data_IF_321717178679
#
_entry.id   IF_321717178679
#
_cell.length_a   1.000
_cell.length_b   1.000
_cell.length_c   1.000
_cell.angle_alpha   90.00
_cell.angle_beta   90.00
_cell.angle_gamma   90.00
#
_symmetry.space_group_name_H-M   'P 1'
#
loop_
_entity.id
_entity.type
_entity.pdbx_description
1 polymer ?
#
# COMPACT_ATOMS: atom_id res chain seq x y z
N UNK A 1 -55.63 73.51 30.47
CA UNK A 1 -56.63 71.97 30.19
C UNK A 1 -55.50 71.34 29.01
N UNK A 2 -55.28 70.53 29.34
CA UNK A 2 -54.20 69.08 28.75
C UNK A 2 -55.12 68.20 28.19
N UNK A 3 -55.60 68.10 27.12
CA UNK A 3 -56.73 67.48 26.17
C UNK A 3 -55.82 66.17 26.57
N UNK A 4 -56.29 65.10 26.80
CA UNK A 4 -56.20 63.52 26.56
C UNK A 4 -56.87 63.00 25.14
N UNK A 5 -55.86 63.27 24.13
CA UNK A 5 -56.08 62.20 23.11
C UNK A 5 -56.29 61.15 23.53
N UNK A 6 -57.39 60.53 23.50
CA UNK A 6 -57.90 59.27 23.84
C UNK A 6 -57.62 57.88 22.93
N UNK A 7 -56.16 57.84 22.95
CA UNK A 7 -55.85 56.29 22.80
C UNK A 7 -56.83 55.35 22.41
N UNK A 8 -57.03 54.64 21.03
CA UNK A 8 -57.53 53.39 20.89
C UNK A 8 -57.04 52.30 21.19
N UNK A 9 -56.80 51.99 22.53
CA UNK A 9 -56.39 50.68 22.35
C UNK A 9 -56.88 49.12 21.61
N UNK A 10 -58.36 49.51 21.05
CA UNK A 10 -58.48 48.29 20.37
C UNK A 10 -57.30 48.53 19.10
N UNK A 11 -57.04 49.62 18.24
CA UNK A 11 -56.37 49.84 17.11
C UNK A 11 -55.01 49.59 17.03
N UNK A 12 -54.56 49.54 18.17
CA UNK A 12 -53.42 50.07 19.17
C UNK A 12 -53.04 47.76 19.19
N UNK A 13 -53.80 47.38 19.54
CA UNK A 13 -53.63 45.81 19.66
C UNK A 13 -54.00 45.25 18.19
N UNK A 14 -54.61 45.98 17.33
CA UNK A 14 -54.67 45.12 16.18
C UNK A 14 -53.14 45.30 15.37
N UNK A 15 -52.96 46.61 15.91
CA UNK A 15 -51.42 47.02 14.98
C UNK A 15 -50.31 45.87 15.55
N UNK A 16 -50.38 46.06 17.13
CA UNK A 16 -49.41 44.89 17.50
C UNK A 16 -49.91 43.71 16.83
N UNK A 17 -51.05 42.91 16.69
CA UNK A 17 -50.98 41.46 15.90
C UNK A 17 -50.49 41.57 14.67
N UNK A 18 -50.54 42.65 13.77
CA UNK A 18 -50.30 42.37 12.53
C UNK A 18 -48.58 42.65 12.30
N UNK A 19 -48.26 42.93 13.79
CA UNK A 19 -46.45 43.56 13.40
C UNK A 19 -46.39 42.13 13.99
N UNK A 20 -46.51 41.38 15.16
CA UNK A 20 -46.18 39.62 15.64
C UNK A 20 -46.12 39.04 14.62
N UNK A 21 -47.35 38.75 13.50
CA UNK A 21 -47.32 38.05 12.60
C UNK A 21 -46.31 38.37 11.33
N UNK A 22 -46.11 39.43 11.24
CA UNK A 22 -45.21 39.89 10.20
C UNK A 22 -43.66 39.79 10.83
N UNK A 23 -43.80 39.74 12.37
CA UNK A 23 -42.09 39.49 12.22
C UNK A 23 -41.91 37.66 12.84
N UNK A 24 -43.14 37.02 13.26
CA UNK A 24 -43.24 35.57 13.00
C UNK A 24 -42.87 35.05 11.40
N UNK A 25 -43.04 35.86 10.55
CA UNK A 25 -43.10 35.42 8.84
C UNK A 25 -41.66 35.73 8.71
N UNK A 26 -40.78 37.02 9.24
CA UNK A 26 -39.61 37.32 8.86
C UNK A 26 -38.72 36.21 9.47
N UNK A 27 -38.89 35.49 10.69
CA UNK A 27 -38.31 35.07 12.01
C UNK A 27 -38.02 33.37 11.46
N UNK A 28 -39.13 33.19 10.64
CA UNK A 28 -39.25 32.00 9.82
C UNK A 28 -38.52 32.27 8.72
N UNK A 29 -38.35 33.15 7.92
CA UNK A 29 -37.71 33.28 6.40
C UNK A 29 -36.62 33.37 6.91
N UNK A 30 -35.88 33.81 7.87
CA UNK A 30 -34.54 33.94 8.46
C UNK A 30 -33.82 32.64 8.98
N UNK A 31 -34.59 31.31 9.67
CA UNK A 31 -34.39 30.60 9.86
C UNK A 31 -34.08 29.18 8.68
N UNK A 32 -34.59 29.71 7.95
CA UNK A 32 -35.09 29.00 6.42
C UNK A 32 -33.35 29.28 5.58
N UNK A 33 -33.18 30.99 5.74
CA UNK A 33 -31.89 30.99 5.11
C UNK A 33 -31.07 30.76 5.75
N UNK A 34 -30.65 30.90 7.61
CA UNK A 34 -29.61 30.45 8.15
C UNK A 34 -29.08 28.93 7.91
N UNK A 35 -30.51 28.16 7.64
CA UNK A 35 -30.23 26.27 7.74
C UNK A 35 -29.21 26.49 6.41
N UNK A 36 -30.10 26.93 5.69
CA UNK A 36 -29.07 26.65 3.92
C UNK A 36 -27.87 27.27 3.97
N UNK A 37 -27.89 28.94 4.57
CA UNK A 37 -26.24 28.80 4.48
C UNK A 37 -25.08 28.13 5.00
N UNK A 38 -25.80 27.28 6.53
CA UNK A 38 -25.02 26.45 7.30
C UNK A 38 -25.11 25.26 6.25
N UNK A 39 -25.83 24.71 5.88
CA UNK A 39 -26.01 23.24 4.97
C UNK A 39 -24.38 23.52 3.67
N UNK A 40 -24.80 25.13 3.04
CA UNK A 40 -23.62 25.63 2.42
C UNK A 40 -22.22 25.66 2.91
N UNK A 41 -22.44 26.11 3.96
CA UNK A 41 -20.86 26.25 4.62
C UNK A 41 -20.10 24.95 4.65
N UNK A 42 -21.65 23.96 5.68
CA UNK A 42 -20.96 22.39 5.47
C UNK A 42 -20.15 21.93 4.13
N UNK A 43 -21.28 22.39 3.12
CA UNK A 43 -20.42 21.57 1.57
C UNK A 43 -19.12 22.47 1.20
N UNK A 44 -19.22 23.25 2.03
CA UNK A 44 -17.93 24.72 1.17
C UNK A 44 -16.45 24.20 2.20
N UNK A 45 -16.88 23.73 3.44
CA UNK A 45 -15.95 23.12 4.06
C UNK A 45 -15.52 21.80 4.07
N UNK A 46 -16.44 21.18 3.24
CA UNK A 46 -16.00 19.66 2.77
C UNK A 46 -15.26 19.76 1.85
N UNK A 47 -16.04 20.50 0.80
CA UNK A 47 -14.80 20.43 -0.68
C UNK A 47 -12.93 21.66 0.01
N UNK A 48 -13.19 22.61 0.65
CA UNK A 48 -12.08 23.31 1.30
C UNK A 48 -11.07 22.08 1.60
N UNK A 49 -12.00 21.72 3.03
CA UNK A 49 -10.69 20.85 3.98
C UNK A 49 -10.94 19.58 3.98
N UNK A 50 -12.07 18.91 3.22
CA UNK A 50 -12.85 17.93 3.51
C UNK A 50 -11.32 17.11 2.65
N UNK A 51 -10.54 16.26 3.25
CA UNK A 51 -9.74 14.97 2.90
C UNK A 51 -10.02 14.69 1.11
N UNK A 52 -9.61 14.68 0.39
CA UNK A 52 -9.27 14.66 -1.20
C UNK A 52 -9.67 13.27 -1.35
N UNK A 53 -9.51 12.21 -0.07
CA UNK A 53 -9.78 10.78 -0.17
C UNK A 53 -11.47 10.76 -0.17
N UNK A 54 -11.79 10.16 -0.87
CA UNK A 54 -13.58 9.22 -1.13
C UNK A 54 -13.13 8.71 0.60
N UNK A 55 -13.92 8.92 1.62
CA UNK A 55 -13.56 8.55 2.89
C UNK A 55 -15.07 7.65 2.70
N UNK A 56 -14.77 5.85 2.42
CA UNK A 56 -15.62 4.97 2.54
C UNK A 56 -16.87 5.34 3.94
N UNK A 57 -16.93 6.78 5.01
CA UNK A 57 -17.59 6.29 5.61
C UNK A 57 -19.28 6.49 5.47
N UNK A 58 -19.22 7.23 4.28
CA UNK A 58 -20.51 6.99 3.44
C UNK A 58 -21.16 5.96 2.62
N UNK A 59 -20.59 5.04 2.87
CA UNK A 59 -20.67 3.46 2.25
C UNK A 59 -20.71 2.55 3.03
N UNK A 60 -20.44 2.55 4.17
CA UNK A 60 -20.14 1.95 5.30
C UNK A 60 -19.19 0.52 5.21
N UNK A 61 -17.98 0.85 4.58
CA UNK A 61 -16.95 0.88 4.58
C UNK A 61 -15.38 1.38 5.27
N UNK A 62 -15.32 0.26 6.57
CA UNK A 62 -14.08 0.93 6.68
C UNK A 62 -12.73 0.71 5.99
N UNK A 63 -12.61 2.52 6.10
CA UNK A 63 -11.41 2.53 5.23
C UNK A 63 -9.89 2.21 6.47
N UNK A 64 -9.12 1.02 5.58
CA UNK A 64 -7.89 0.93 6.26
C UNK A 64 -6.55 2.22 5.75
N UNK A 65 -6.00 2.21 6.67
CA UNK A 65 -5.24 3.28 6.45
C UNK A 65 -4.07 2.40 5.09
N UNK A 66 -3.68 2.84 4.30
CA UNK A 66 -2.60 2.60 3.14
C UNK A 66 -1.65 2.14 3.41
N UNK A 67 -0.60 1.76 4.85
CA UNK A 67 0.42 1.00 5.23
C UNK A 67 -0.09 0.18 6.27
N UNK A 68 -1.54 -0.28 6.69
CA UNK A 68 -1.81 -0.89 7.28
C UNK A 68 -2.60 -2.28 6.47
N UNK A 69 -2.96 -1.59 5.03
CA UNK A 69 -3.98 -3.12 4.25
C UNK A 69 -3.09 -3.84 3.97
N UNK A 70 -2.01 -3.73 3.66
CA UNK A 70 -1.25 -5.01 3.06
C UNK A 70 -1.07 -6.08 4.31
N UNK A 71 -0.65 -5.53 5.48
CA UNK A 71 -0.41 -6.67 6.76
C UNK A 71 -2.05 -6.75 6.76
N UNK A 72 -3.01 -5.94 6.80
CA UNK A 72 -4.12 -6.57 7.73
C UNK A 72 -5.20 -7.44 6.12
N UNK A 73 -4.69 -7.71 5.31
CA UNK A 73 -5.34 -8.64 3.93
C UNK A 73 -4.48 -9.66 3.87
N UNK A 74 -3.46 -9.85 4.21
CA UNK A 74 -2.01 -10.38 4.41
C UNK A 74 -2.62 -12.19 4.93
N UNK A 75 -3.21 -12.30 6.55
CA UNK A 75 -3.15 -13.16 7.01
C UNK A 75 -4.59 -14.08 6.97
N UNK A 76 -5.10 -14.35 6.54
CA UNK A 76 -6.18 -15.06 6.14
C UNK A 76 -6.27 -16.16 7.16
N UNK A 77 -5.42 -16.58 8.09
CA UNK A 77 -5.66 -17.53 8.90
C UNK A 77 -5.67 -16.94 10.03
N UNK A 78 -5.73 -15.91 10.52
CA UNK A 78 -6.06 -15.31 11.61
C UNK A 78 -7.36 -15.46 12.17
N UNK A 79 -7.89 -15.95 13.23
CA UNK A 79 -9.01 -15.97 13.45
C UNK A 79 -9.61 -14.38 13.59
N UNK A 80 -10.60 -13.87 12.72
CA UNK A 80 -10.92 -12.37 13.29
C UNK A 80 -11.17 -12.70 14.49
N UNK A 81 -11.39 -11.92 15.55
CA UNK A 81 -12.08 -11.73 16.91
C UNK A 81 -13.58 -11.73 16.47
N UNK A 82 -14.03 -12.47 17.13
CA UNK A 82 -15.23 -12.89 16.91
C UNK A 82 -16.12 -11.74 17.34
N UNK A 83 -16.73 -11.52 16.19
CA UNK A 83 -17.69 -9.77 16.04
C UNK A 83 -18.88 -10.99 15.07
N UNK A 84 -19.69 -11.73 15.80
CA UNK A 84 -21.29 -12.09 15.66
C UNK A 84 -20.80 -12.81 14.10
N UNK A 85 -21.54 -14.37 14.44
CA UNK A 85 -21.41 -15.26 13.58
C UNK A 85 -21.85 -15.09 12.37
N UNK A 86 -21.62 -14.06 11.18
CA UNK A 86 -21.51 -14.16 10.11
C UNK A 86 -21.02 -15.72 9.60
N UNK A 87 -21.63 -16.53 9.05
CA UNK A 87 -21.02 -17.33 8.41
C UNK A 87 -20.75 -17.47 7.25
N UNK A 88 -19.73 -17.02 7.24
CA UNK A 88 -19.22 -17.04 5.77
C UNK A 88 -18.27 -18.44 5.02
N UNK A 89 -19.91 -19.09 4.38
CA UNK A 89 -18.95 -20.39 3.56
C UNK A 89 -17.82 -19.86 2.87
N UNK A 90 -16.94 -20.75 3.36
CA UNK A 90 -15.69 -20.69 2.40
C UNK A 90 -15.74 -21.46 1.38
N UNK A 91 -15.68 -20.95 0.34
CA UNK A 91 -15.94 -21.95 -1.40
C UNK A 91 -14.84 -22.82 -1.16
N UNK A 92 -14.64 -23.90 -0.84
CA UNK A 92 -13.77 -25.02 -0.75
C UNK A 92 -13.13 -24.49 -2.05
N UNK A 93 -11.88 -24.13 -2.24
CA UNK A 93 -10.48 -24.67 -3.81
C UNK A 93 -11.01 -25.81 -4.36
N UNK A 94 -11.56 -25.81 -5.61
CA UNK A 94 -11.46 -27.06 -6.20
C UNK A 94 -10.15 -26.91 -7.20
N UNK A 95 -9.61 -28.11 -7.78
CA UNK A 95 -8.49 -28.45 -8.51
C UNK A 95 -8.67 -27.99 -10.03
N UNK A 96 -8.23 -27.37 -10.79
CA UNK A 96 -8.38 -26.43 -11.73
C UNK A 96 -9.50 -24.64 -11.92
N UNK A 97 -9.64 -24.82 -10.59
CA UNK A 97 -9.98 -23.17 -10.04
C UNK A 97 -9.01 -21.79 -10.97
N UNK A 98 -7.59 -22.18 -10.49
CA UNK A 98 -7.06 -21.05 -11.10
C UNK A 98 -7.03 -20.84 -12.75
N UNK A 99 -6.94 -22.29 -13.12
CA UNK A 99 -7.29 -22.23 -14.74
C UNK A 99 -8.35 -21.65 -15.55
N UNK A 100 -9.63 -22.32 -14.67
CA UNK A 100 -10.58 -21.43 -15.12
C UNK A 100 -10.81 -19.65 -14.77
N UNK A 101 -10.09 -19.46 -13.67
CA UNK A 101 -10.46 -17.74 -13.48
C UNK A 101 -9.26 -16.56 -15.16
N UNK A 102 -7.66 -17.70 -14.90
CA UNK A 102 -6.72 -17.25 -16.04
C UNK A 102 -7.10 -17.67 -17.86
N UNK A 103 -8.19 -18.59 -18.21
CA UNK A 103 -8.78 -19.36 -19.37
C UNK A 103 -9.53 -17.62 -19.99
N UNK A 104 -10.22 -16.71 -19.36
CA UNK A 104 -10.27 -15.24 -20.26
C UNK A 104 -9.52 -14.58 -20.82
N UNK A 105 -8.10 -14.60 -20.75
CA UNK A 105 -7.17 -13.93 -20.69
C UNK A 105 -6.12 -14.69 -22.17
N UNK A 106 -5.67 -13.87 -23.11
CA UNK A 106 -4.77 -14.34 -23.80
C UNK A 106 -3.84 -15.05 -23.62
N UNK A 107 -3.42 -16.21 -23.53
CA UNK A 107 -2.28 -17.22 -23.16
C UNK A 107 -1.16 -17.20 -24.59
N UNK A 108 -0.25 -17.07 -24.07
CA UNK A 108 1.57 -17.20 -24.97
C UNK A 108 2.38 -18.59 -23.87
N UNK A 109 2.58 -19.17 -25.15
CA UNK A 109 3.53 -20.71 -24.69
C UNK A 109 4.72 -20.37 -24.23
N UNK A 110 5.57 -20.17 -23.36
CA UNK A 110 7.15 -20.12 -23.22
C UNK A 110 7.35 -21.71 -22.90
N UNK A 111 8.28 -21.79 -23.84
CA UNK A 111 8.91 -22.84 -23.80
C UNK A 111 10.62 -23.13 -23.58
N UNK A 112 10.50 -23.55 -22.33
CA UNK A 112 12.27 -23.49 -22.29
C UNK A 112 12.81 -25.12 -22.68
N UNK A 113 14.21 -24.53 -23.50
CA UNK A 113 14.73 -25.36 -24.08
C UNK A 113 16.09 -25.56 -23.56
N UNK A 114 16.78 -26.48 -23.75
CA UNK A 114 17.96 -26.41 -23.20
C UNK A 114 19.09 -25.89 -23.91
N UNK A 115 20.14 -25.41 -23.63
CA UNK A 115 20.98 -24.51 -24.47
C UNK A 115 21.64 -25.86 -25.32
N UNK A 116 22.34 -25.13 -26.90
CA UNK A 116 22.80 -26.50 -27.87
C UNK A 116 24.28 -27.42 -26.91
N UNK A 117 25.03 -26.67 -26.37
CA UNK A 117 25.74 -27.25 -25.41
C UNK A 117 25.75 -28.30 -24.16
N UNK A 118 24.27 -28.34 -24.28
CA UNK A 118 23.72 -29.17 -23.12
C UNK A 118 22.68 -30.45 -23.78
N UNK A 119 22.69 -30.17 -25.05
CA UNK A 119 21.51 -31.45 -25.59
C UNK A 119 22.68 -32.76 -25.74
N UNK A 120 23.62 -33.14 -25.41
CA UNK A 120 24.04 -34.06 -25.39
C UNK A 120 24.02 -35.53 -24.48
N UNK A 121 23.71 -36.25 -24.35
CA UNK A 121 23.72 -37.47 -23.38
C UNK A 121 24.76 -37.72 -22.73
N UNK A 122 24.64 -37.56 -21.64
CA UNK A 122 25.77 -37.62 -20.48
C UNK A 122 26.43 -39.04 -20.60
N UNK A 123 25.59 -40.17 -20.74
CA UNK A 123 26.38 -41.67 -20.95
C UNK A 123 26.90 -42.00 -22.18
N UNK A 124 26.26 -41.50 -23.63
CA UNK A 124 26.66 -41.88 -24.55
C UNK A 124 27.09 -40.87 -25.46
N UNK A 125 27.20 -39.84 -25.34
CA UNK A 125 27.58 -38.27 -25.84
C UNK A 125 26.62 -38.19 -27.21
N UNK A 126 25.66 -39.38 -27.34
CA UNK A 126 24.19 -38.66 -28.68
C UNK A 126 23.75 -37.36 -28.68
N UNK A 127 23.41 -36.93 -29.77
CA UNK A 127 22.15 -35.78 -28.95
C UNK A 127 21.31 -36.27 -28.65
N UNK A 128 20.70 -35.54 -27.79
CA UNK A 128 18.93 -35.27 -27.20
C UNK A 128 18.25 -34.77 -27.83
N UNK A 129 16.42 -35.54 -28.10
CA UNK A 129 15.79 -35.20 -28.87
C UNK A 129 14.98 -34.68 -28.08
N UNK A 130 14.09 -34.09 -28.11
CA UNK A 130 12.93 -33.34 -27.34
C UNK A 130 11.84 -34.59 -27.74
N UNK A 131 11.39 -35.26 -26.25
CA UNK A 131 10.27 -36.27 -26.77
C UNK A 131 8.77 -35.86 -25.81
N UNK A 132 8.51 -34.33 -25.39
CA UNK A 132 7.18 -33.63 -25.13
C UNK A 132 7.69 -32.44 -24.40
N UNK A 133 6.46 -31.97 -24.06
CA UNK A 133 6.50 -30.70 -23.59
C UNK A 133 5.81 -30.75 -21.85
N UNK A 134 5.79 -30.37 -20.38
CA UNK A 134 5.41 -30.66 -19.40
C UNK A 134 5.03 -29.04 -19.02
N UNK A 135 3.91 -28.96 -18.83
CA UNK A 135 3.27 -27.30 -17.83
C UNK A 135 3.70 -27.66 -16.77
N UNK A 136 4.42 -26.28 -15.94
CA UNK A 136 5.24 -25.93 -14.92
C UNK A 136 4.63 -25.21 -14.45
N UNK A 137 3.91 -23.98 -14.60
CA UNK A 137 3.17 -23.09 -14.16
C UNK A 137 2.55 -21.74 -15.12
N UNK A 138 1.58 -20.98 -14.48
CA UNK A 138 1.27 -20.14 -15.12
C UNK A 138 1.64 -18.59 -14.27
N UNK A 139 2.11 -17.51 -15.50
CA UNK A 139 2.73 -16.57 -15.29
C UNK A 139 1.68 -15.34 -15.76
N UNK A 140 1.53 -14.28 -14.85
CA UNK A 140 0.94 -12.75 -16.01
C UNK A 140 1.99 -12.42 -15.50
N UNK A 141 1.86 -11.32 -17.83
CA UNK A 141 2.56 -10.68 -18.14
C UNK A 141 1.89 -8.95 -17.78
N UNK A 142 2.33 -8.17 -17.55
CA UNK A 142 1.47 -6.84 -17.52
C UNK A 142 1.95 -5.88 -18.33
N UNK A 143 1.48 -5.67 -19.65
CA UNK A 143 2.04 -4.54 -20.26
C UNK A 143 1.55 -3.39 -20.22
N UNK A 144 1.47 -2.38 -20.17
CA UNK A 144 0.61 -1.20 -19.65
C UNK A 144 -0.68 -1.49 -20.68
N UNK A 145 -2.12 -1.44 -19.93
CA UNK A 145 -3.35 -1.93 -20.61
C UNK A 145 -3.59 -3.21 -20.96
N UNK A 146 -2.47 -4.13 -20.83
CA UNK A 146 -3.15 -5.64 -21.47
C UNK A 146 -2.43 -6.57 -20.22
N UNK A 147 -3.15 -7.64 -20.05
CA UNK A 147 -3.05 -8.82 -19.63
C UNK A 147 -2.82 -9.41 -20.13
N UNK A 148 -2.19 -10.78 -19.69
CA UNK A 148 -1.47 -11.36 -20.63
C UNK A 148 -1.27 -13.09 -19.49
N UNK A 149 -1.28 -14.21 -19.94
CA UNK A 149 -1.62 -14.99 -19.15
C UNK A 149 0.34 -15.58 -19.79
N UNK A 150 1.44 -16.00 -19.10
CA UNK A 150 2.73 -16.82 -19.58
C UNK A 150 2.31 -18.67 -19.31
N UNK A 151 2.18 -19.24 -19.95
CA UNK A 151 2.06 -21.02 -19.50
C UNK A 151 3.35 -21.67 -20.46
N UNK A 152 3.97 -21.68 -19.28
CA UNK A 152 5.34 -22.17 -18.66
C UNK A 152 5.15 -23.74 -18.56
N UNK A 153 6.11 -23.92 -19.89
CA UNK A 153 6.26 -25.68 -20.60
C UNK A 153 7.80 -26.01 -20.47
N UNK A 154 7.89 -27.03 -19.97
CA UNK A 154 9.20 -27.11 -20.18
C UNK A 154 9.57 -28.59 -20.93
N UNK A 155 10.36 -28.82 -21.92
CA UNK A 155 10.87 -29.59 -22.65
C UNK A 155 11.44 -30.83 -22.60
N UNK A 156 11.04 -32.09 -22.24
CA UNK A 156 11.95 -33.25 -21.40
C UNK A 156 12.86 -33.85 -23.17
N UNK A 157 13.76 -33.94 -23.14
CA UNK A 157 14.57 -34.78 -23.78
C UNK A 157 15.05 -36.52 -23.69
N UNK A 158 14.96 -37.12 -24.52
CA UNK A 158 15.72 -38.44 -24.61
C UNK A 158 16.75 -38.95 -25.02
N UNK A 159 17.66 -39.70 -24.77
CA UNK A 159 18.25 -40.23 -25.78
C UNK A 159 18.13 -41.59 -25.92
N UNK A 160 17.49 -41.59 -27.77
CA UNK A 160 17.00 -42.45 -28.51
C UNK A 160 18.29 -43.70 -28.25
N UNK A 161 19.55 -43.66 -28.78
CA UNK A 161 20.14 -44.44 -28.62
C UNK A 161 20.58 -45.66 -26.88
N UNK A 162 20.66 -44.92 -26.01
CA UNK A 162 20.11 -45.48 -24.69
C UNK A 162 18.99 -46.12 -24.35
N UNK A 163 17.75 -45.42 -25.13
CA UNK A 163 16.56 -46.70 -25.15
C UNK A 163 16.47 -47.52 -25.73
N UNK A 164 16.96 -47.67 -27.05
CA UNK A 164 17.41 -48.65 -27.68
C UNK A 164 18.18 -49.93 -26.82
N UNK A 165 19.09 -49.62 -26.35
CA UNK A 165 19.92 -50.48 -25.23
C UNK A 165 19.28 -50.65 -24.00
N UNK A 166 17.76 -50.67 -23.69
CA UNK A 166 17.44 -50.74 -22.86
C UNK A 166 17.65 -49.69 -21.63
N UNK A 167 17.95 -48.45 -21.60
CA UNK A 167 18.60 -47.31 -20.57
C UNK A 167 17.68 -46.33 -20.96
N UNK A 168 16.74 -45.64 -20.21
CA UNK A 168 16.11 -44.39 -20.10
C UNK A 168 16.92 -43.43 -19.53
N UNK A 169 17.19 -42.48 -20.16
CA UNK A 169 18.42 -41.69 -20.59
C UNK A 169 17.22 -39.77 -20.34
N UNK A 170 16.84 -39.28 -20.00
CA UNK A 170 15.63 -38.44 -19.92
C UNK A 170 16.59 -37.11 -19.22
N UNK A 171 16.59 -35.66 -20.17
CA UNK A 171 17.24 -34.89 -19.33
C UNK A 171 16.17 -33.36 -19.70
N UNK A 172 15.84 -32.63 -18.46
CA UNK A 172 15.10 -31.41 -18.83
C UNK A 172 15.84 -30.61 -18.55
N UNK A 173 15.58 -29.10 -19.08
CA UNK A 173 16.06 -27.63 -18.84
C UNK A 173 15.89 -27.26 -17.27
N UNK A 174 16.69 -26.81 -16.42
CA UNK A 174 16.26 -26.14 -15.02
C UNK A 174 15.39 -25.16 -15.33
N UNK A 175 14.23 -25.09 -14.54
CA UNK A 175 13.15 -24.05 -14.68
C UNK A 175 13.49 -23.12 -13.60
N UNK A 176 13.89 -22.04 -14.46
CA UNK A 176 13.27 -20.86 -12.80
C UNK A 176 12.83 -20.95 -11.68
N UNK A 177 12.90 -20.62 -10.53
CA UNK A 177 11.94 -20.41 -9.68
C UNK A 177 10.95 -19.79 -9.65
N UNK A 178 9.80 -19.60 -9.69
CA UNK A 178 8.66 -18.79 -9.50
C UNK A 178 8.92 -17.65 -8.50
N UNK A 179 8.88 -16.35 -9.43
CA UNK A 179 8.80 -14.95 -8.54
C UNK A 179 8.61 -15.09 -6.51
N UNK A 180 7.37 -15.81 -6.89
CA UNK A 180 6.84 -16.27 -5.70
C UNK A 180 6.31 -17.59 -5.35
N UNK A 181 6.27 -18.32 -4.94
CA UNK A 181 6.69 -19.70 -4.65
C UNK A 181 4.83 -20.02 -4.52
N UNK A 182 4.22 -20.69 -4.84
CA UNK A 182 2.80 -21.00 -5.17
C UNK A 182 2.23 -20.09 -6.23
N UNK A 183 2.67 -19.17 -6.39
CA UNK A 183 2.22 -17.96 -6.81
C UNK A 183 1.93 -17.64 -8.36
N UNK A 184 0.82 -17.19 -9.21
CA UNK A 184 0.86 -17.03 -10.20
C UNK A 184 1.49 -15.51 -10.77
N UNK A 185 2.48 -14.95 -10.05
CA UNK A 185 2.73 -13.37 -9.89
C UNK A 185 3.96 -13.78 -10.94
N UNK A 186 4.06 -12.62 -11.20
CA UNK A 186 5.13 -12.22 -12.13
C UNK A 186 6.23 -11.59 -11.91
N UNK A 187 7.53 -10.50 -11.56
CA UNK A 187 7.99 -9.77 -11.23
C UNK A 187 7.08 -8.04 -11.81
N UNK A 188 6.87 -8.23 -13.18
CA UNK A 188 6.05 -7.30 -13.14
C UNK A 188 4.69 -6.86 -12.69
N UNK A 189 4.08 -7.69 -12.61
CA UNK A 189 3.09 -7.73 -11.93
C UNK A 189 3.08 -7.84 -10.41
N UNK A 190 3.87 -7.93 -9.57
CA UNK A 190 4.46 -7.37 -8.29
C UNK A 190 4.67 -5.99 -8.64
N UNK A 191 5.64 -5.46 -9.24
CA UNK A 191 6.08 -4.27 -9.17
C UNK A 191 5.10 -3.29 -9.63
N UNK A 192 4.10 -3.77 -10.26
CA UNK A 192 2.98 -2.88 -10.78
C UNK A 192 1.81 -2.38 -9.53
N UNK A 193 1.34 -3.65 -8.79
CA UNK A 193 0.75 -3.50 -7.73
C UNK A 193 1.47 -2.68 -6.42
N UNK A 194 2.87 -2.55 -6.41
CA UNK A 194 3.60 -2.22 -5.13
C UNK A 194 3.73 -0.10 -5.65
N UNK A 195 4.25 0.01 -6.95
CA UNK A 195 3.81 1.14 -7.71
C UNK A 195 2.64 1.91 -7.26
N UNK A 196 1.49 1.05 -7.70
CA UNK A 196 0.55 1.36 -7.46
C UNK A 196 0.14 1.87 -6.49
N UNK A 197 0.23 1.21 -5.44
CA UNK A 197 0.24 1.38 -4.04
C UNK A 197 1.06 2.63 -3.53
N UNK A 198 2.56 2.40 -3.44
CA UNK A 198 3.35 3.15 -2.71
C UNK A 198 3.85 4.43 -3.33
N UNK A 199 3.53 4.41 -4.13
CA UNK A 199 4.28 5.68 -5.63
C UNK A 199 2.69 6.44 -6.07
N UNK A 200 1.63 6.14 -6.20
CA UNK A 200 0.03 6.22 -6.97
C UNK A 200 -1.21 6.58 -5.97
N UNK A 201 -0.71 6.08 -4.21
CA UNK A 201 -1.92 6.34 -3.56
C UNK A 201 -2.66 5.12 -3.60
N UNK A 202 -2.64 4.31 -4.75
CA UNK A 202 -3.85 3.45 -4.98
C UNK A 202 -4.03 2.15 -4.13
N UNK A 203 -5.01 2.44 -3.46
CA UNK A 203 -5.27 1.33 -2.17
C UNK A 203 -5.69 -0.19 -2.46
N UNK A 204 -5.52 -1.42 -2.14
CA UNK A 204 -5.15 -2.10 -2.84
C UNK A 204 -6.78 -3.11 -3.57
N UNK A 205 -7.83 -2.55 -2.48
CA UNK A 205 -9.31 -2.55 -2.82
C UNK A 205 -9.81 -2.03 -4.73
N UNK A 206 -9.15 -0.80 -4.80
CA UNK A 206 -9.48 -0.03 -6.12
C UNK A 206 -8.47 -0.75 -7.10
N UNK A 207 -7.51 -1.08 -6.94
CA UNK A 207 -6.59 -2.25 -7.84
C UNK A 207 -6.80 -3.17 -8.01
N UNK A 208 -7.98 -3.85 -7.02
CA UNK A 208 -8.36 -5.24 -7.31
C UNK A 208 -9.62 -4.77 -8.70
N UNK A 209 -10.49 -4.02 -8.21
CA UNK A 209 -11.57 -3.60 -9.14
C UNK A 209 -11.29 -3.13 -10.28
N UNK A 210 -9.68 -2.23 -10.42
CA UNK A 210 -9.19 -2.30 -12.34
C UNK A 210 -8.73 -3.28 -12.46
N UNK A 211 -7.91 -4.63 -11.92
CA UNK A 211 -7.80 -5.85 -12.25
C UNK A 211 -8.94 -6.31 -12.89
N UNK A 212 -9.87 -6.36 -12.43
CA UNK A 212 -11.36 -7.20 -12.42
C UNK A 212 -11.63 -6.67 -13.75
N UNK A 213 -11.60 -5.58 -14.21
CA UNK A 213 -12.01 -4.85 -15.67
C UNK A 213 -11.22 -5.16 -16.06
N UNK A 214 -10.01 -5.41 -16.27
CA UNK A 214 -9.15 -5.92 -17.30
C UNK A 214 -9.37 -7.38 -17.75
N UNK A 215 -10.40 -8.27 -16.47
CA UNK A 215 -10.66 -9.79 -17.23
C UNK A 215 -9.90 -10.46 -15.77
N UNK A 216 -8.82 -10.39 -14.50
CA UNK A 216 -8.88 -10.94 -13.66
C UNK A 216 -9.01 -10.57 -12.38
N UNK A 217 -10.14 -11.60 -11.85
CA UNK A 217 -10.43 -11.48 -10.27
C UNK A 217 -9.34 -11.23 -9.60
N UNK A 218 -8.45 -10.40 -9.09
CA UNK A 218 -7.17 -10.84 -8.38
C UNK A 218 -7.74 -10.43 -6.67
N UNK A 219 -7.28 -11.10 -5.63
CA UNK A 219 -7.99 -10.29 -4.33
C UNK A 219 -6.91 -9.65 -4.08
N UNK A 220 -7.46 -8.99 -3.08
CA UNK A 220 -6.58 -8.40 -2.50
C UNK A 220 -5.74 -8.71 -1.00
N UNK A 221 -6.04 -10.06 -0.56
CA UNK A 221 -5.03 -10.67 0.28
C UNK A 221 -3.86 -11.11 -0.70
N UNK A 222 -4.34 -11.33 -1.74
CA UNK A 222 -3.19 -11.85 -2.76
C UNK A 222 -2.00 -10.72 -3.31
N UNK A 223 -2.21 -9.89 -3.68
CA UNK A 223 -1.85 -8.63 -3.66
C UNK A 223 -0.96 -8.35 -2.28
N UNK A 224 -1.85 -8.17 -1.46
CA UNK A 224 -0.97 -7.97 -0.01
C UNK A 224 0.43 -9.27 0.71
N UNK A 225 -0.13 -10.64 0.28
CA UNK A 225 0.85 -11.56 0.29
C UNK A 225 2.16 -11.05 -0.62
N UNK A 226 1.84 -10.86 -1.95
CA UNK A 226 2.74 -10.52 -3.23
C UNK A 226 3.78 -9.14 -2.43
N UNK A 227 3.07 -8.46 -1.94
CA UNK A 227 3.65 -6.70 -1.21
C UNK A 227 4.91 -7.40 -0.01
N UNK A 228 4.04 -8.02 0.80
CA UNK A 228 4.98 -8.69 1.95
C UNK A 228 5.91 -10.03 1.75
N UNK A 229 5.52 -10.73 0.46
CA UNK A 229 6.60 -11.63 0.05
C UNK A 229 7.79 -11.02 -0.39
N UNK A 230 7.53 -9.67 -0.86
CA UNK A 230 8.78 -8.94 -1.63
C UNK A 230 9.35 -8.29 -1.37
N UNK A 231 8.63 -7.60 -0.12
CA UNK A 231 9.10 -7.03 1.06
C UNK A 231 10.63 -7.87 1.94
N UNK A 232 10.37 -8.79 2.45
CA UNK A 232 11.14 -9.66 2.84
C UNK A 232 12.27 -10.09 2.44
N UNK A 233 11.70 -10.93 0.81
CA UNK A 233 12.86 -12.17 0.18
C UNK A 233 13.55 -10.90 -0.70
N UNK A 234 13.03 -9.51 -0.89
CA UNK A 234 14.03 -8.75 -2.06
C UNK A 234 14.19 -8.05 -1.88
N UNK A 235 13.46 -6.83 -0.82
CA UNK A 235 14.02 -5.71 -0.50
C UNK A 235 14.64 -5.22 0.64
N UNK A 236 14.32 -6.25 1.65
CA UNK A 236 15.11 -6.51 2.80
C UNK A 236 16.58 -6.47 2.31
N UNK A 237 17.26 -7.38 1.71
CA UNK A 237 18.63 -7.09 1.64
C UNK A 237 18.84 -5.81 0.73
N UNK A 238 18.36 -5.34 -0.17
CA UNK A 238 18.80 -4.20 -0.55
C UNK A 238 18.39 -2.63 0.34
N UNK A 239 17.40 -2.66 1.54
CA UNK A 239 17.24 -1.62 2.40
C UNK A 239 18.24 -1.75 3.62
N UNK A 240 18.80 -3.54 3.53
CA UNK A 240 20.21 -3.50 4.34
C UNK A 240 21.43 -2.97 3.89
N UNK A 241 21.43 -3.05 2.44
CA UNK A 241 22.70 -2.74 2.14
C UNK A 241 22.63 -0.86 1.94
N UNK A 242 21.78 -0.35 1.48
CA UNK A 242 21.56 1.10 1.53
C UNK A 242 21.41 1.88 3.40
N UNK A 243 21.49 1.07 4.17
CA UNK A 243 21.39 1.33 5.61
C UNK A 243 23.13 1.34 5.92
N UNK A 244 23.44 0.01 5.44
CA UNK A 244 25.19 0.26 6.05
C UNK A 244 25.86 1.27 4.79
N UNK A 245 25.51 1.79 3.57
CA UNK A 245 26.26 2.80 2.72
C UNK A 245 26.00 4.24 3.37
N UNK A 246 24.70 3.96 4.25
CA UNK A 246 24.45 5.54 5.00
C UNK A 246 24.87 5.55 5.85
N UNK A 247 25.61 4.41 6.56
CA UNK A 247 26.33 4.51 8.06
C UNK A 247 27.94 4.61 7.83
N UNK A 248 28.22 4.52 6.61
CA UNK A 248 29.39 4.76 6.02
C UNK A 248 29.79 6.16 5.52
N UNK A 249 28.70 7.25 5.58
CA UNK A 249 28.38 8.70 5.06
C UNK A 249 29.08 9.40 6.15
N UNK A 250 29.72 10.56 5.93
CA UNK A 250 29.90 11.91 7.22
C UNK A 250 28.58 12.15 7.81
N UNK A 251 27.87 12.44 6.82
CA UNK A 251 26.42 13.19 7.18
C UNK A 251 25.06 12.05 6.79
N UNK A 252 24.06 12.49 7.75
CA UNK A 252 22.93 12.05 7.35
C UNK A 252 21.88 13.19 7.76
N UNK A 253 20.27 12.80 7.28
CA UNK A 253 19.69 13.78 7.65
C UNK A 253 18.53 12.77 8.88
N UNK A 254 17.56 13.08 9.69
CA UNK A 254 16.74 12.26 10.08
C UNK A 254 15.72 13.34 10.98
N UNK A 255 14.60 12.69 10.47
CA UNK A 255 13.38 13.15 10.38
C UNK A 255 12.20 11.81 11.14
N UNK A 256 11.29 12.56 11.78
CA UNK A 256 9.69 11.67 11.93
C UNK A 256 8.63 12.54 11.80
N UNK A 257 7.74 11.64 11.35
CA UNK A 257 6.06 12.06 11.12
C UNK A 257 5.27 10.82 12.28
N UNK A 258 4.54 11.85 12.53
CA UNK A 258 3.36 10.79 13.25
C UNK A 258 2.83 10.18 11.86
N UNK A 259 2.22 8.61 12.47
CA UNK A 259 1.13 8.20 11.31
C UNK A 259 0.51 7.37 11.93
N UNK A 260 -0.83 7.58 11.87
CA UNK A 260 -2.00 6.53 12.78
C UNK A 260 -1.78 4.96 12.02
N UNK A 261 -1.50 3.95 13.02
CA UNK A 261 -1.87 2.66 12.76
C UNK A 261 -3.08 2.54 13.37
N UNK A 262 -4.15 1.89 12.83
CA UNK A 262 -5.65 1.46 13.59
C UNK A 262 -5.55 0.21 14.20
N UNK A 263 -4.73 -0.81 13.40
CA UNK A 263 -5.04 -2.33 14.13
C UNK A 263 -3.54 -2.75 14.61
N UNK A 264 -2.89 -1.53 15.61
CA UNK A 264 -1.51 -1.72 16.68
C UNK A 264 -1.75 -2.64 17.65
N UNK A 265 -0.98 -3.54 17.97
CA UNK A 265 -1.47 -4.83 19.20
C UNK A 265 -1.21 -3.98 20.19
N UNK A 266 -1.95 -4.33 21.34
CA UNK A 266 -2.13 -3.85 22.49
C UNK A 266 -1.88 -2.19 22.74
N UNK A 267 -2.23 -1.66 21.26
CA UNK A 267 -2.49 -0.26 20.69
C UNK A 267 -4.00 0.26 21.26
N UNK A 268 -4.29 1.58 21.17
CA UNK A 268 -6.00 2.37 20.58
C UNK A 268 -5.25 3.00 19.57
N UNK A 269 -6.46 2.68 18.45
CA UNK A 269 -6.76 3.51 17.27
C UNK A 269 -6.30 4.66 17.23
N UNK A 270 -5.93 5.28 18.45
CA UNK A 270 -6.36 7.33 18.39
C UNK A 270 -4.51 7.21 18.86
N UNK A 271 -4.01 6.36 19.00
CA UNK A 271 -2.13 6.48 19.32
C UNK A 271 -1.46 6.96 17.99
N UNK A 272 -0.57 7.64 18.40
CA UNK A 272 0.02 7.53 17.30
C UNK A 272 1.63 6.92 17.76
N UNK A 273 1.67 6.27 16.04
CA UNK A 273 2.83 5.61 15.99
C UNK A 273 3.70 6.87 14.99
N UNK A 274 4.97 6.25 14.76
CA UNK A 274 5.81 7.38 14.31
C UNK A 274 6.42 6.22 12.54
N UNK A 275 6.58 7.35 11.71
CA UNK A 275 7.85 7.09 10.64
C UNK A 275 9.00 7.77 10.51
N UNK A 276 10.00 7.04 11.09
CA UNK A 276 11.20 7.26 10.73
C UNK A 276 11.91 7.79 9.21
N UNK A 277 12.59 8.92 9.31
CA UNK A 277 12.75 9.31 7.89
C UNK A 277 14.54 9.44 8.04
N UNK A 278 15.19 8.30 7.48
CA UNK A 278 16.87 8.49 7.46
C UNK A 278 17.15 8.97 5.79
N UNK A 279 18.25 9.88 5.58
CA UNK A 279 18.54 10.46 4.29
C UNK A 279 20.18 10.57 4.36
N UNK A 280 20.47 10.14 3.33
CA UNK A 280 21.67 10.44 3.08
C UNK A 280 21.78 12.43 2.33
N UNK A 281 22.52 13.20 2.61
CA UNK A 281 22.84 14.44 2.14
C UNK A 281 22.23 15.12 0.36
N UNK A 282 22.18 15.86 0.15
CA UNK A 282 21.99 16.08 -1.04
C UNK A 282 23.59 15.87 -2.16
N UNK A 283 24.56 15.83 -1.72
CA UNK A 283 25.92 15.79 -2.15
C UNK A 283 26.60 14.28 -2.18
N UNK A 284 25.66 13.27 -1.33
CA UNK A 284 26.16 12.12 -1.64
C UNK A 284 26.25 11.80 -2.76
N UNK A 285 27.24 10.79 -2.84
CA UNK A 285 27.26 9.61 -4.54
C UNK A 285 26.14 8.82 -4.34
N UNK A 286 25.32 8.54 -3.36
CA UNK A 286 24.50 7.44 -2.88
C UNK A 286 23.05 8.42 -2.89
N UNK A 287 22.21 8.08 -3.43
CA UNK A 287 20.87 9.34 -3.00
C UNK A 287 19.91 8.21 -2.00
N UNK A 288 20.42 8.09 -1.10
CA UNK A 288 19.62 7.04 -0.03
C UNK A 288 18.50 7.91 1.02
N UNK A 289 17.45 7.37 0.71
CA UNK A 289 16.05 7.55 2.00
C UNK A 289 15.46 6.36 2.58
N UNK A 290 15.66 6.37 3.36
CA UNK A 290 15.18 5.05 4.27
C UNK A 290 14.02 5.41 5.50
N UNK A 291 12.80 4.42 5.29
CA UNK A 291 11.64 5.01 6.37
C UNK A 291 11.36 3.61 7.30
N UNK A 292 11.17 3.92 8.65
CA UNK A 292 11.56 2.50 9.54
C UNK A 292 10.70 3.36 10.49
N UNK A 293 9.19 2.46 10.35
CA UNK A 293 8.16 2.57 11.31
C UNK A 293 8.84 2.13 12.75
N UNK A 294 8.42 3.23 13.62
CA UNK A 294 8.16 2.35 14.81
C UNK A 294 6.95 3.04 15.77
N UNK A 295 6.70 2.53 17.18
CA UNK A 295 5.41 2.34 17.75
C UNK A 295 5.55 3.72 18.46
N UNK A 296 6.61 3.86 18.71
CA UNK A 296 6.53 5.51 19.62
C UNK A 296 7.82 6.41 19.28
N UNK A 297 7.83 7.40 19.97
CA UNK A 297 8.98 8.34 18.98
C UNK A 297 10.56 8.30 20.47
N UNK A 298 9.85 7.31 20.82
CA UNK A 298 11.43 7.49 21.72
C UNK A 298 13.22 7.50 21.41
N UNK A 299 13.52 7.77 21.67
CA UNK A 299 15.18 8.22 21.38
C UNK A 299 15.81 7.14 20.77
N UNK A 300 15.59 5.71 21.99
CA UNK A 300 16.28 4.67 20.89
C UNK A 300 16.05 4.39 20.09
N UNK A 301 14.79 4.87 19.06
CA UNK A 301 14.83 4.25 17.74
C UNK A 301 16.06 5.03 16.70
N UNK A 302 16.32 6.21 16.97
CA UNK A 302 17.47 6.79 15.88
C UNK A 302 18.52 6.56 16.59
N UNK A 303 18.92 5.67 18.10
CA UNK A 303 20.17 4.96 18.31
C UNK A 303 20.49 3.74 17.71
N UNK A 304 19.16 2.79 17.84
CA UNK A 304 19.24 1.26 17.25
C UNK A 304 19.85 1.58 15.38
N UNK A 305 19.19 2.55 14.95
CA UNK A 305 19.46 2.91 13.79
C UNK A 305 20.78 3.37 13.18
N UNK A 306 21.05 4.08 13.90
CA UNK A 306 22.66 4.94 13.47
C UNK A 306 23.49 3.90 14.67
N UNK A 307 23.65 2.97 14.88
CA UNK A 307 24.42 2.29 15.48
C UNK A 307 26.16 1.90 14.90
N UNK A 308 27.19 2.53 15.17
CA UNK A 308 27.73 2.52 14.49
C UNK A 308 28.33 3.42 13.30
N UNK A 309 27.58 4.82 13.11
CA UNK A 309 27.74 5.71 12.73
C UNK A 309 28.32 6.33 13.13
N UNK A 310 29.36 7.22 12.85
CA UNK A 310 30.70 8.58 13.08
C UNK A 310 30.73 9.29 12.68
N UNK A 311 29.56 10.52 12.40
CA UNK A 311 29.32 11.09 11.26
C UNK A 311 28.05 12.30 11.97
N UNK A 312 27.70 13.36 11.54
CA UNK A 312 26.91 14.32 11.80
C UNK A 312 25.79 13.95 11.40
N UNK A 313 24.31 13.97 12.88
CA UNK A 313 23.37 13.63 12.51
C UNK A 313 22.65 15.03 12.40
N UNK A 314 21.94 15.31 11.28
CA UNK A 314 21.03 16.89 11.22
C UNK A 314 19.52 16.58 11.45
N UNK A 315 18.72 16.69 12.19
CA UNK A 315 17.74 16.59 12.90
C UNK A 315 17.08 18.18 13.24
N UNK A 316 15.54 17.96 13.98
CA UNK A 316 14.81 19.21 14.25
C UNK A 316 14.93 19.93 15.79
N UNK A 317 16.35 18.89 16.18
CA UNK A 317 16.60 19.27 17.29
C UNK A 317 15.79 18.54 18.40
N UNK A 318 14.86 17.75 18.41
CA UNK A 318 14.21 17.07 19.31
C UNK A 318 15.10 15.63 20.41
N UNK A 319 14.82 15.79 21.46
CA UNK A 319 16.16 15.40 22.37
C UNK A 319 16.11 14.12 22.43
N UNK A 320 15.40 13.36 21.56
CA UNK A 320 15.65 11.87 21.23
C UNK A 320 17.10 11.75 20.59
N UNK A 321 17.57 12.87 19.74
CA UNK A 321 18.89 12.59 18.96
C UNK A 321 19.83 13.17 19.72
N UNK A 322 19.70 13.13 20.55
CA UNK A 322 20.88 13.98 21.78
C UNK A 322 22.05 12.56 22.32
N UNK A 323 21.89 11.85 22.57
CA UNK A 323 22.11 10.46 22.75
C UNK A 323 22.87 9.35 21.73
N UNK A 324 23.02 9.81 20.84
CA UNK A 324 23.48 8.80 19.58
C UNK A 324 24.49 8.58 19.89
N UNK A 325 25.37 7.50 19.79
CA UNK A 325 27.05 7.31 20.74
C UNK A 325 27.70 7.53 19.26
N UNK A 326 28.64 8.09 18.99
CA UNK A 326 29.72 8.46 18.07
C UNK A 326 29.63 9.40 17.01
N UNK A 327 27.99 10.29 17.49
CA UNK A 327 27.74 10.69 16.53
C UNK A 327 27.53 12.67 16.96
N UNK A 328 27.58 13.65 15.98
CA UNK A 328 27.68 15.14 16.14
C UNK A 328 26.56 15.34 15.67
N UNK A 329 25.66 16.12 17.42
CA UNK A 329 24.63 16.71 16.56
C UNK A 329 24.61 17.70 15.91
N UNK A 330 23.00 18.03 14.57
CA UNK A 330 23.24 19.49 13.72
C UNK A 330 22.15 19.80 13.90
N UNK A 331 21.53 21.32 13.65
CA UNK A 331 20.51 21.18 13.82
C UNK A 331 19.95 21.71 12.22
N UNK A 332 18.87 21.29 11.85
CA UNK A 332 18.21 21.60 10.55
C UNK A 332 17.22 22.84 10.10
N UNK A 333 17.98 23.84 9.75
CA UNK A 333 17.75 25.45 9.44
C UNK A 333 16.28 25.58 8.73
N UNK A 334 16.07 24.62 7.82
CA UNK A 334 14.42 24.66 7.75
C UNK A 334 13.69 24.72 8.66
N UNK A 335 13.79 24.01 9.79
CA UNK A 335 13.09 24.02 11.05
C UNK A 335 12.87 24.95 11.81
N UNK A 336 14.43 25.68 11.92
CA UNK A 336 14.76 27.17 12.61
C UNK A 336 14.10 28.20 11.51
N UNK A 337 14.24 27.80 10.59
CA UNK A 337 13.50 29.40 9.82
C UNK A 337 11.76 28.94 10.20
N UNK A 338 11.76 27.89 10.32
CA UNK A 338 9.80 28.11 10.02
C UNK A 338 9.50 28.62 11.66
N UNK A 339 10.27 28.22 12.55
CA UNK A 339 9.74 29.21 13.79
C UNK A 339 9.69 30.45 13.71
N UNK A 340 10.92 31.20 13.09
CA UNK A 340 10.25 32.67 12.91
C UNK A 340 9.87 33.08 12.16
N UNK A 341 9.31 32.19 10.98
CA UNK A 341 8.08 32.61 10.23
C UNK A 341 6.66 32.87 10.92
N UNK A 342 6.45 31.42 11.94
CA UNK A 342 5.05 31.13 12.59
C UNK A 342 5.37 32.15 13.84
N UNK A 343 6.08 32.76 14.34
CA UNK A 343 6.18 33.25 15.58
C UNK A 343 5.89 34.67 14.87
#
# INVERSE_FOLDING_TARGET
MIENAGIDYKELYLQMQSAVVALSKTLEEIQKENKNLKEENEYLKRKLFGTKSETSKSLGFEQLSLFDEAEAEANPDEEQFILEEVKFNKKKKYKGQLDDKLSKLPHIEIIMTLPESELVCPVCNSKLVPVGKKFVRHEIEFVPAKLKVRDVYTTTYECRKCRANGKSVMKSPGIPEPVIPHSYASAESVAFVMKQKFVNGVPLYRQGSEWKQMGLDLSRTTMANWIIYSSEHWLKPLTDRMHEILLESKHAHADETPVQVLNEPGKKATTKSYMWVYSSIKESSYPIRLFVYAPNRCGYNPQIFFNGFHGTVISDAYSGYNNIEGCVNAYCWAHARRKFRDS
#
